data_IF_085743791406
#
_entry.id   IF_085743791406
#
_cell.length_a   1.000
_cell.length_b   1.000
_cell.length_c   1.000
_cell.angle_alpha   90.00
_cell.angle_beta   90.00
_cell.angle_gamma   90.00
#
_symmetry.space_group_name_H-M   'P 1'
#
loop_
_entity.id
_entity.type
_entity.pdbx_description
1 polymer ?
#
# COMPACT_ATOMS: atom_id res chain seq x y z
N UNK A 1 -14.00 13.90 -63.17
CA UNK A 1 -15.86 14.15 -63.03
C UNK A 1 -16.14 12.82 -62.97
N UNK A 2 -17.73 12.53 -63.10
CA UNK A 2 -19.01 11.53 -63.37
C UNK A 2 -17.77 9.81 -63.38
N UNK A 3 -18.47 9.17 -63.76
CA UNK A 3 -20.09 8.68 -63.58
C UNK A 3 -19.69 7.19 -62.15
N UNK A 4 -21.47 7.24 -61.49
CA UNK A 4 -21.90 5.71 -60.98
C UNK A 4 -21.66 4.45 -61.33
N UNK A 5 -21.43 3.61 -60.20
CA UNK A 5 -23.17 3.20 -59.69
C UNK A 5 -24.62 2.42 -60.42
N UNK A 6 -24.67 1.09 -60.18
CA UNK A 6 -25.44 0.94 -58.70
C UNK A 6 -26.07 -0.46 -59.29
N UNK A 7 -26.39 -0.98 -58.15
CA UNK A 7 -26.96 -2.27 -57.29
C UNK A 7 -27.60 -3.39 -58.42
N UNK A 8 -27.57 -5.15 -57.97
CA UNK A 8 -28.68 -5.70 -58.60
C UNK A 8 -28.82 -7.05 -57.94
N UNK A 9 -30.24 -8.05 -58.34
CA UNK A 9 -30.64 -8.63 -56.52
C UNK A 9 -31.36 -9.76 -56.91
N UNK A 10 -30.91 -10.96 -57.00
CA UNK A 10 -31.52 -12.40 -56.52
C UNK A 10 -32.66 -13.17 -57.55
N UNK A 11 -32.35 -14.80 -57.25
CA UNK A 11 -33.26 -15.75 -57.33
C UNK A 11 -33.45 -16.24 -59.03
N UNK A 12 -34.07 -17.55 -59.45
CA UNK A 12 -34.50 -18.68 -58.37
C UNK A 12 -34.68 -20.15 -59.41
N UNK A 13 -34.37 -21.02 -58.57
CA UNK A 13 -35.05 -22.24 -59.25
C UNK A 13 -34.71 -22.56 -60.89
N UNK A 14 -34.84 -23.68 -61.15
CA UNK A 14 -34.82 -25.26 -60.63
C UNK A 14 -34.24 -26.28 -61.80
N UNK A 15 -34.56 -27.62 -61.62
CA UNK A 15 -35.21 -28.68 -61.52
C UNK A 15 -34.57 -29.95 -62.39
N UNK A 16 -34.25 -31.00 -61.22
CA UNK A 16 -34.45 -32.93 -61.98
C UNK A 16 -32.68 -32.74 -62.57
N UNK A 17 -32.62 -34.09 -63.42
CA UNK A 17 -32.82 -35.36 -62.49
C UNK A 17 -31.83 -36.37 -62.02
N UNK A 18 -32.30 -37.67 -61.55
CA UNK A 18 -31.50 -38.72 -60.58
C UNK A 18 -30.67 -39.79 -61.34
N UNK A 19 -29.48 -40.06 -60.62
CA UNK A 19 -29.09 -42.09 -60.97
C UNK A 19 -28.41 -42.20 -59.69
N UNK A 20 -28.65 -43.28 -59.01
CA UNK A 20 -27.47 -44.22 -58.83
C UNK A 20 -26.25 -44.13 -58.43
N UNK A 21 -25.35 -44.47 -57.16
CA UNK A 21 -24.65 -45.32 -56.30
C UNK A 21 -22.98 -45.15 -57.24
N UNK A 22 -22.25 -44.81 -56.28
CA UNK A 22 -21.18 -45.80 -55.87
C UNK A 22 -20.50 -45.47 -54.42
N UNK A 23 -20.15 -46.57 -54.14
CA UNK A 23 -19.74 -46.47 -52.70
C UNK A 23 -18.50 -45.54 -52.27
N UNK A 24 -18.67 -44.90 -51.13
CA UNK A 24 -16.88 -44.75 -50.17
C UNK A 24 -16.88 -44.95 -48.96
N UNK A 25 -15.97 -44.89 -48.46
CA UNK A 25 -15.67 -45.56 -46.79
C UNK A 25 -16.23 -44.47 -45.82
N UNK A 26 -16.92 -44.74 -44.86
CA UNK A 26 -17.73 -44.47 -43.59
C UNK A 26 -16.48 -43.59 -43.34
N UNK A 27 -17.19 -41.74 -43.20
CA UNK A 27 -15.95 -40.46 -43.25
C UNK A 27 -15.65 -41.09 -41.40
N UNK A 28 -14.39 -40.73 -40.82
CA UNK A 28 -14.50 -40.47 -39.53
C UNK A 28 -15.08 -39.39 -38.50
N UNK A 29 -15.85 -39.77 -37.83
CA UNK A 29 -16.94 -38.74 -37.29
C UNK A 29 -15.94 -37.29 -36.26
N UNK A 30 -16.11 -36.86 -37.15
CA UNK A 30 -15.17 -35.07 -36.82
C UNK A 30 -15.35 -35.33 -34.98
N UNK A 31 -14.35 -35.39 -34.27
CA UNK A 31 -14.31 -35.81 -33.47
C UNK A 31 -14.86 -33.90 -32.43
N UNK A 32 -15.93 -34.42 -31.35
CA UNK A 32 -16.90 -33.37 -31.06
C UNK A 32 -15.69 -32.08 -30.67
N UNK A 33 -15.70 -30.87 -31.08
CA UNK A 33 -15.01 -29.73 -30.62
C UNK A 33 -15.18 -29.59 -28.52
N UNK A 34 -14.22 -29.91 -27.92
CA UNK A 34 -14.04 -30.34 -26.05
C UNK A 34 -14.88 -28.71 -26.35
N UNK A 35 -16.04 -28.14 -25.74
CA UNK A 35 -16.58 -27.20 -24.93
C UNK A 35 -15.12 -26.50 -23.87
N UNK A 36 -14.62 -26.16 -24.47
CA UNK A 36 -13.55 -24.95 -23.68
C UNK A 36 -14.14 -24.71 -22.75
N UNK A 37 -13.72 -25.61 -21.44
CA UNK A 37 -14.38 -25.36 -20.19
C UNK A 37 -14.03 -23.13 -19.71
N UNK A 38 -15.22 -22.72 -19.07
CA UNK A 38 -15.22 -21.29 -19.31
C UNK A 38 -14.49 -21.33 -17.74
N UNK A 39 -13.26 -20.73 -17.51
CA UNK A 39 -12.97 -20.10 -16.76
C UNK A 39 -14.40 -19.24 -15.65
N UNK A 40 -14.68 -20.42 -14.40
CA UNK A 40 -15.95 -19.89 -13.95
C UNK A 40 -14.88 -18.46 -12.52
N UNK A 41 -15.91 -17.32 -13.75
CA UNK A 41 -15.38 -15.74 -13.17
C UNK A 41 -15.99 -15.82 -11.20
N UNK A 42 -14.67 -15.67 -10.36
CA UNK A 42 -15.01 -15.63 -9.39
C UNK A 42 -15.33 -14.75 -8.97
N UNK A 43 -16.19 -14.84 -7.86
CA UNK A 43 -17.70 -14.06 -7.26
C UNK A 43 -16.79 -12.82 -7.02
N UNK A 44 -17.16 -11.87 -6.83
CA UNK A 44 -16.64 -10.75 -6.13
C UNK A 44 -16.04 -10.88 -5.22
N UNK A 45 -16.68 -11.47 -3.59
CA UNK A 45 -15.91 -11.90 -3.11
C UNK A 45 -14.66 -13.24 -2.82
N UNK A 46 -14.91 -14.19 -3.40
CA UNK A 46 -13.62 -14.87 -3.66
C UNK A 46 -13.03 -14.50 -4.37
N UNK A 47 -12.61 -13.24 -4.93
CA UNK A 47 -11.51 -12.69 -6.22
C UNK A 47 -11.38 -11.66 -4.43
N UNK A 48 -12.23 -10.87 -3.79
CA UNK A 48 -11.01 -10.17 -2.88
C UNK A 48 -10.81 -11.30 -1.75
N UNK A 49 -11.10 -12.54 -1.64
CA UNK A 49 -10.57 -13.06 -0.55
C UNK A 49 -9.38 -13.53 -1.01
N UNK A 50 -9.15 -13.94 -2.84
CA UNK A 50 -7.85 -14.15 -3.40
C UNK A 50 -6.67 -13.01 -3.55
N UNK A 51 -7.22 -11.42 -3.39
CA UNK A 51 -6.27 -10.32 -3.47
C UNK A 51 -6.00 -10.76 -2.21
N UNK A 52 -6.90 -10.90 -1.06
CA UNK A 52 -6.25 -10.78 0.72
C UNK A 52 -5.33 -11.83 0.62
N UNK A 53 -5.49 -12.96 0.16
CA UNK A 53 -4.42 -13.82 0.47
C UNK A 53 -3.42 -13.35 -0.18
N UNK A 54 -2.79 -13.91 -1.27
CA UNK A 54 -1.44 -12.94 -2.48
C UNK A 54 -0.89 -11.62 -1.87
N UNK A 55 -1.88 -10.71 -1.24
CA UNK A 55 -1.85 -9.61 -0.81
C UNK A 55 -0.54 -9.88 0.77
N UNK A 56 -1.29 -11.04 1.67
CA UNK A 56 -0.65 -11.24 2.46
C UNK A 56 0.72 -11.90 1.89
N UNK A 57 1.08 -12.82 0.99
CA UNK A 57 2.13 -13.64 1.09
C UNK A 57 3.04 -13.24 0.41
N UNK A 58 2.66 -11.53 -0.19
CA UNK A 58 3.65 -10.74 -0.22
C UNK A 58 3.69 -9.55 0.88
N UNK A 59 3.91 -10.19 2.07
CA UNK A 59 3.69 -9.25 3.11
C UNK A 59 5.40 -9.76 4.04
N UNK A 60 6.54 -9.27 4.14
CA UNK A 60 7.50 -10.03 4.58
C UNK A 60 6.87 -9.47 6.40
N UNK A 61 6.89 -10.42 7.01
CA UNK A 61 7.07 -10.90 8.78
C UNK A 61 7.70 -10.02 8.75
N UNK A 62 7.93 -8.71 9.80
CA UNK A 62 8.43 -8.27 10.58
C UNK A 62 8.30 -8.40 11.80
N UNK A 63 9.97 -8.67 12.61
CA UNK A 63 9.88 -9.04 14.38
C UNK A 63 8.83 -7.82 14.89
N UNK A 64 8.31 -8.76 15.83
CA UNK A 64 7.56 -7.88 16.80
C UNK A 64 8.04 -7.01 17.97
N UNK A 65 8.36 -5.58 17.78
CA UNK A 65 8.60 -4.82 19.05
C UNK A 65 7.78 -5.01 19.92
N UNK A 66 8.48 -5.51 21.41
CA UNK A 66 7.43 -5.11 21.96
C UNK A 66 7.17 -3.68 22.73
N UNK A 67 6.23 -3.34 23.70
CA UNK A 67 5.54 -2.46 23.93
C UNK A 67 6.30 -2.26 25.24
N UNK A 68 6.34 -0.68 25.59
CA UNK A 68 7.02 0.08 26.83
C UNK A 68 6.50 0.37 28.36
N UNK A 69 4.98 -0.56 27.82
CA UNK A 69 3.77 -0.42 29.32
C UNK A 69 4.53 -1.72 30.22
N UNK A 70 4.73 -1.13 30.81
CA UNK A 70 5.72 -2.09 32.58
C UNK A 70 4.60 -3.30 32.87
N UNK A 71 3.58 -2.78 32.86
CA UNK A 71 2.42 -4.03 33.41
C UNK A 71 1.80 -5.13 32.00
N UNK A 72 2.37 -4.68 30.87
CA UNK A 72 2.12 -5.56 29.27
C UNK A 72 3.22 -6.58 29.28
N UNK A 73 4.51 -5.37 30.14
CA UNK A 73 6.02 -6.75 29.98
C UNK A 73 5.57 -7.81 31.62
N UNK A 74 4.82 -7.62 32.32
CA UNK A 74 4.70 -8.48 34.02
C UNK A 74 3.93 -9.28 33.04
N UNK A 75 2.94 -9.50 32.31
CA UNK A 75 2.18 -10.52 31.53
C UNK A 75 2.44 -11.18 31.08
N UNK A 76 3.68 -10.30 29.83
CA UNK A 76 4.39 -11.51 28.89
C UNK A 76 5.31 -12.09 29.65
N UNK A 77 6.25 -11.44 30.25
CA UNK A 77 7.17 -12.79 31.42
C UNK A 77 6.70 -13.47 32.07
N UNK A 78 5.29 -13.15 32.64
CA UNK A 78 4.65 -14.18 33.58
C UNK A 78 3.90 -15.13 32.79
N UNK A 79 3.90 -14.96 31.76
CA UNK A 79 3.27 -16.12 30.71
C UNK A 79 1.91 -16.43 30.70
N UNK A 80 0.97 -15.14 31.28
CA UNK A 80 0.12 -15.03 31.66
C UNK A 80 -0.75 -14.24 30.45
N UNK A 81 -2.05 -14.60 30.28
CA UNK A 81 -3.27 -13.96 29.57
C UNK A 81 -3.46 -12.19 30.35
N UNK A 82 -3.93 -11.36 29.67
CA UNK A 82 -4.30 -10.11 30.02
C UNK A 82 -6.10 -10.24 30.78
N UNK A 83 -6.32 -10.07 31.99
CA UNK A 83 -7.08 -10.27 32.78
C UNK A 83 -7.37 -9.71 34.05
N UNK A 84 -8.53 -9.94 34.91
CA UNK A 84 -8.61 -9.73 36.19
C UNK A 84 -7.68 -10.15 37.03
N UNK A 85 -6.98 -10.90 37.45
CA UNK A 85 -6.46 -11.60 38.42
C UNK A 85 -4.82 -11.19 38.09
N UNK A 86 -4.05 -10.84 36.85
CA UNK A 86 -3.24 -10.37 35.65
C UNK A 86 -3.00 -9.05 36.41
N UNK A 87 -4.01 -8.09 36.91
CA UNK A 87 -4.17 -6.82 36.84
C UNK A 87 -4.24 -6.49 38.20
N UNK A 88 -5.00 -7.82 39.45
CA UNK A 88 -4.72 -7.67 40.81
C UNK A 88 -3.23 -7.87 40.89
N UNK A 89 -2.70 -9.00 40.51
CA UNK A 89 -1.55 -9.51 40.66
C UNK A 89 -0.07 -8.16 40.55
N UNK A 90 -0.57 -7.73 39.85
CA UNK A 90 0.11 -6.09 39.34
C UNK A 90 0.32 -5.69 40.37
N UNK A 91 -1.43 -4.87 40.73
CA UNK A 91 -1.49 -3.51 41.94
C UNK A 91 -0.94 -4.25 43.30
N UNK A 92 -0.61 -5.61 43.73
CA UNK A 92 0.12 -6.00 44.53
C UNK A 92 1.22 -5.80 44.65
N UNK A 93 2.26 -5.78 43.46
CA UNK A 93 3.34 -5.33 43.27
C UNK A 93 3.80 -4.44 43.73
N UNK A 94 4.96 -3.91 45.03
CA UNK A 94 5.41 -2.91 45.33
C UNK A 94 5.97 -1.99 44.27
N UNK A 95 6.09 -0.60 44.47
CA UNK A 95 6.85 0.69 43.60
C UNK A 95 8.09 0.51 42.56
N UNK A 96 8.43 -0.25 43.72
CA UNK A 96 10.12 -0.69 43.09
C UNK A 96 9.91 -2.07 42.17
N UNK A 97 9.15 -3.18 42.56
CA UNK A 97 8.89 -3.78 41.55
C UNK A 97 8.59 -3.50 40.01
N UNK A 98 7.02 -2.85 40.25
CA UNK A 98 6.85 -1.99 39.28
C UNK A 98 7.57 -1.30 38.77
N UNK A 99 8.89 -0.78 39.22
CA UNK A 99 10.02 0.28 38.43
C UNK A 99 10.57 -0.89 37.37
N UNK A 100 11.26 -1.78 38.30
CA UNK A 100 11.99 -3.13 37.88
C UNK A 100 10.85 -3.24 36.25
N UNK A 101 9.63 -3.63 36.16
CA UNK A 101 8.95 -3.87 34.85
C UNK A 101 9.24 -2.68 33.72
N UNK A 102 9.38 -1.38 34.25
CA UNK A 102 9.13 -0.31 33.49
C UNK A 102 10.82 -0.50 32.90
N UNK A 103 11.76 -0.84 33.81
CA UNK A 103 13.10 -0.67 32.90
C UNK A 103 13.41 -2.20 32.14
N UNK A 104 12.74 -2.95 32.36
CA UNK A 104 12.17 -4.30 31.94
C UNK A 104 12.00 -4.01 30.20
N UNK A 105 10.53 -3.57 30.61
CA UNK A 105 10.03 -2.90 29.55
C UNK A 105 10.65 -1.55 28.58
N UNK A 106 11.79 -0.81 29.01
CA UNK A 106 12.41 -0.26 27.98
C UNK A 106 13.52 -0.77 27.90
N UNK A 107 14.48 -1.86 27.98
CA UNK A 107 15.59 -2.60 27.84
C UNK A 107 14.95 -4.11 26.34
N UNK A 108 13.90 -4.62 26.70
CA UNK A 108 13.18 -5.15 25.91
C UNK A 108 12.40 -4.32 24.65
N UNK A 109 11.97 -3.51 24.73
CA UNK A 109 11.53 -2.55 23.44
C UNK A 109 12.71 -2.32 22.66
N UNK A 110 13.47 -1.45 23.43
CA UNK A 110 14.78 -0.98 22.90
C UNK A 110 15.84 -2.35 22.13
N UNK A 111 15.63 -3.65 22.24
CA UNK A 111 16.35 -5.07 22.17
C UNK A 111 15.18 -5.05 20.81
N UNK A 112 14.10 -5.16 20.68
CA UNK A 112 13.18 -4.82 19.60
C UNK A 112 13.26 -4.11 18.66
N UNK A 113 13.42 -2.73 18.80
CA UNK A 113 14.11 -1.93 17.61
C UNK A 113 15.13 -1.85 16.96
N UNK A 114 16.69 -2.67 17.90
CA UNK A 114 17.63 -3.16 17.73
C UNK A 114 17.80 -4.20 16.49
N UNK A 115 16.96 -4.91 16.93
CA UNK A 115 17.02 -6.23 15.74
C UNK A 115 15.75 -6.10 14.71
N UNK A 116 15.12 -5.13 14.99
CA UNK A 116 13.85 -4.72 13.46
C UNK A 116 14.65 -4.08 12.83
N UNK A 117 15.72 -3.30 13.23
CA UNK A 117 16.68 -2.41 12.38
C UNK A 117 17.92 -3.66 11.74
N UNK A 118 18.57 -4.45 12.23
CA UNK A 118 19.02 -5.46 11.90
C UNK A 118 18.33 -5.97 10.58
N UNK A 119 16.80 -6.49 11.01
CA UNK A 119 15.80 -7.75 10.27
C UNK A 119 15.82 -6.73 9.29
N UNK A 120 15.60 -4.89 9.06
CA UNK A 120 15.40 -4.28 7.89
C UNK A 120 16.60 -4.32 6.97
N UNK A 121 17.88 -4.17 7.59
CA UNK A 121 18.82 -4.08 6.93
C UNK A 121 19.18 -5.39 6.13
N UNK A 122 19.42 -6.50 6.59
CA UNK A 122 19.18 -7.76 5.95
C UNK A 122 18.51 -7.53 4.71
N UNK A 123 17.50 -7.09 4.47
CA UNK A 123 16.26 -7.02 3.49
C UNK A 123 16.50 -6.47 2.22
N UNK A 124 16.28 -7.07 0.82
CA UNK A 124 16.47 -6.05 -0.09
C UNK A 124 15.39 -4.92 0.14
N UNK A 125 16.04 -3.73 0.08
CA UNK A 125 14.96 -2.39 0.10
C UNK A 125 13.89 -2.63 -1.37
N UNK A 126 13.97 -3.06 -1.87
CA UNK A 126 12.88 -3.37 -3.32
C UNK A 126 12.21 -4.52 -3.20
N UNK A 127 12.49 -5.22 -1.84
CA UNK A 127 11.09 -6.56 -1.89
C UNK A 127 10.80 -5.57 -0.25
N UNK A 128 11.67 -4.88 0.38
CA UNK A 128 10.83 -3.92 1.88
C UNK A 128 9.76 -2.61 0.87
N UNK A 129 10.13 -2.54 0.23
CA UNK A 129 9.36 -1.34 -1.31
C UNK A 129 7.88 -1.86 -1.61
N UNK A 130 8.32 -3.56 -2.23
CA UNK A 130 7.03 -4.11 -2.41
C UNK A 130 6.23 -4.45 -1.59
N UNK A 131 6.51 -4.99 -0.31
CA UNK A 131 5.51 -5.27 1.00
C UNK A 131 5.33 -4.02 1.43
N UNK A 132 5.85 -3.09 1.33
CA UNK A 132 5.30 -1.37 1.98
C UNK A 132 4.02 -1.49 0.58
N UNK A 133 4.24 -1.49 -0.26
CA UNK A 133 3.18 -1.10 -1.66
C UNK A 133 1.73 -2.57 -1.63
N UNK A 134 2.02 -3.82 -0.58
CA UNK A 134 1.46 -4.18 -0.44
C UNK A 134 0.47 -4.40 0.79
N UNK A 135 1.29 -3.73 1.96
CA UNK A 135 0.78 -3.35 3.35
C UNK A 135 0.04 -2.02 3.18
N UNK A 136 0.06 -1.17 2.59
CA UNK A 136 -0.71 0.22 1.87
C UNK A 136 -1.96 -0.37 1.21
N UNK A 137 -1.99 -1.56 0.16
CA UNK A 137 -3.34 -2.04 -0.52
C UNK A 137 -4.34 -2.87 0.71
N UNK A 138 -3.23 -3.45 1.92
CA UNK A 138 -4.54 -4.00 2.89
C UNK A 138 -4.83 -3.12 3.94
N UNK A 139 -4.02 -2.01 4.39
CA UNK A 139 -5.09 -0.89 5.17
C UNK A 139 -6.40 -0.33 4.20
N UNK A 140 -6.22 -0.18 2.73
CA UNK A 140 -7.37 0.38 2.27
C UNK A 140 -8.31 -0.68 2.36
N UNK A 141 -7.89 -1.88 2.48
CA UNK A 141 -9.02 -3.09 2.69
C UNK A 141 -9.74 -3.54 4.11
N UNK A 142 -9.13 -2.40 4.73
CA UNK A 142 -9.34 -2.29 6.45
C UNK A 142 -8.49 -3.38 7.35
N UNK A 143 -7.25 -3.57 7.01
CA UNK A 143 -6.86 -4.53 7.84
C UNK A 143 -5.63 -3.27 8.35
N UNK A 144 -5.80 -3.02 9.60
CA UNK A 144 -4.57 -2.89 10.50
C UNK A 144 -3.37 -3.41 10.21
N UNK A 145 -2.25 -2.93 8.89
CA UNK A 145 -0.99 -3.53 9.26
C UNK A 145 -0.05 -2.22 9.37
N UNK A 146 1.13 -2.62 10.24
CA UNK A 146 2.17 -1.04 10.09
C UNK A 146 2.90 -1.01 9.01
N UNK A 147 3.45 -0.19 8.53
CA UNK A 147 4.17 0.76 7.58
C UNK A 147 6.10 -0.10 7.94
N UNK A 148 6.65 -0.57 7.27
CA UNK A 148 7.92 -0.93 7.13
C UNK A 148 9.18 0.31 7.19
N UNK A 149 9.84 0.54 7.84
CA UNK A 149 10.73 1.97 7.52
C UNK A 149 12.39 1.01 7.58
N UNK A 150 12.70 2.09 6.58
CA UNK A 150 14.05 1.65 5.80
C UNK A 150 14.36 2.83 4.91
N UNK A 151 15.40 3.51 5.84
CA UNK A 151 16.06 4.66 5.37
C UNK A 151 16.77 4.66 4.17
N UNK A 152 16.74 3.59 3.60
CA UNK A 152 17.70 3.12 1.83
C UNK A 152 16.26 3.36 0.81
N UNK A 153 15.47 3.63 1.45
CA UNK A 153 14.54 3.82 0.25
C UNK A 153 13.81 5.54 0.03
N UNK A 154 13.99 6.08 -0.69
CA UNK A 154 13.61 7.08 -1.03
C UNK A 154 12.66 8.14 -0.36
N UNK A 155 12.83 9.02 -0.12
CA UNK A 155 11.44 9.70 0.80
C UNK A 155 11.30 10.92 -0.31
N UNK A 156 9.81 10.82 -0.31
CA UNK A 156 9.16 11.11 -1.44
C UNK A 156 8.76 12.75 -0.98
N UNK A 157 9.30 13.58 -2.06
CA UNK A 157 9.12 15.12 -2.53
C UNK A 157 7.92 15.85 -1.29
N UNK A 158 7.96 16.93 -0.88
CA UNK A 158 7.20 17.37 0.46
C UNK A 158 6.74 18.69 -0.76
N UNK A 159 4.92 18.50 -1.34
CA UNK A 159 4.38 19.12 -1.92
C UNK A 159 4.54 20.61 -1.66
N UNK A 160 4.55 21.67 -2.55
CA UNK A 160 4.87 22.81 -1.81
C UNK A 160 4.00 23.26 -1.21
N UNK A 161 2.73 23.76 -1.26
CA UNK A 161 1.76 23.58 0.41
C UNK A 161 2.35 23.29 1.74
N UNK A 162 2.92 21.97 1.61
CA UNK A 162 3.35 21.42 2.94
C UNK A 162 4.91 21.63 3.05
N UNK A 163 5.55 22.44 2.04
CA UNK A 163 6.55 23.21 2.25
C UNK A 163 6.82 23.94 3.35
N UNK A 164 5.87 24.90 2.42
CA UNK A 164 5.11 26.19 2.98
C UNK A 164 4.73 26.41 4.59
N UNK A 165 3.94 25.33 4.95
CA UNK A 165 3.27 24.51 6.39
C UNK A 165 4.27 24.17 6.99
N UNK A 166 5.82 23.64 6.43
CA UNK A 166 6.73 23.00 7.48
C UNK A 166 7.45 24.36 7.88
N UNK A 167 7.80 25.25 7.11
CA UNK A 167 8.94 27.09 7.17
C UNK A 167 8.01 27.94 8.00
N UNK A 168 6.61 27.98 7.87
CA UNK A 168 5.81 28.84 8.86
C UNK A 168 5.64 27.90 10.15
N UNK A 169 5.67 26.96 10.23
CA UNK A 169 5.72 26.24 11.89
C UNK A 169 7.07 26.37 12.25
N UNK A 170 8.25 26.52 11.49
CA UNK A 170 9.60 26.83 12.18
C UNK A 170 9.53 27.91 12.21
N UNK A 171 9.05 29.20 11.80
CA UNK A 171 8.93 30.76 12.24
C UNK A 171 8.31 31.31 12.73
N UNK A 172 6.97 30.38 13.52
CA UNK A 172 6.50 30.06 14.90
C UNK A 172 4.99 30.87 14.52
N UNK A 173 4.97 30.98 13.25
CA UNK A 173 3.44 31.68 12.52
C UNK A 173 2.09 30.71 13.57
N UNK A 174 2.26 29.55 13.83
CA UNK A 174 0.90 28.89 14.09
C UNK A 174 0.98 29.16 15.69
N UNK A 175 0.93 30.37 16.38
CA UNK A 175 0.36 30.49 17.46
C UNK A 175 -0.98 31.37 17.91
N UNK A 176 -1.24 31.10 18.84
CA UNK A 176 -2.78 31.64 19.35
C UNK A 176 -2.48 32.99 19.96
N UNK A 177 -3.51 34.02 20.26
CA UNK A 177 -3.24 35.17 20.87
C UNK A 177 -3.00 35.34 21.93
N UNK A 178 -3.22 33.70 22.68
CA UNK A 178 -2.95 33.47 24.44
C UNK A 178 -1.36 33.10 24.67
N UNK A 179 -0.43 33.20 23.62
CA UNK A 179 0.96 32.57 23.27
C UNK A 179 0.44 31.36 22.89
N UNK A 180 -0.38 30.42 23.29
CA UNK A 180 -0.73 29.08 22.81
C UNK A 180 -0.09 28.55 21.55
N UNK A 181 0.25 27.08 21.60
CA UNK A 181 0.70 26.95 19.72
C UNK A 181 -0.53 26.38 19.46
N UNK A 182 -1.28 26.68 18.16
CA UNK A 182 -2.03 26.49 17.34
C UNK A 182 -2.23 25.05 17.08
N UNK A 183 -3.51 24.86 17.83
CA UNK A 183 -3.81 23.15 17.03
C UNK A 183 -3.68 22.94 15.61
N UNK A 184 -2.71 21.51 15.24
CA UNK A 184 -2.45 21.04 13.98
C UNK A 184 -3.00 21.42 12.95
N UNK A 185 -5.10 20.88 13.17
CA UNK A 185 -5.97 20.96 12.48
C UNK A 185 -6.07 22.47 11.99
N UNK A 186 -6.18 23.49 13.13
CA UNK A 186 -6.47 25.03 13.08
C UNK A 186 -5.32 25.46 11.75
N UNK A 187 -3.88 25.15 12.52
CA UNK A 187 -2.45 25.42 11.76
C UNK A 187 -2.52 24.91 10.67
N UNK A 188 -2.93 23.66 9.80
CA UNK A 188 -3.05 23.17 8.61
C UNK A 188 -4.19 24.24 7.95
N UNK A 189 -5.20 24.41 8.40
CA UNK A 189 -6.09 25.52 7.39
C UNK A 189 -5.78 26.57 7.36
N UNK A 190 -5.18 27.37 8.31
CA UNK A 190 -4.59 28.75 8.27
C UNK A 190 -3.67 28.72 7.27
N UNK A 191 -2.29 27.92 7.63
CA UNK A 191 -1.54 27.79 6.56
C UNK A 191 -1.94 27.51 5.39
N UNK A 192 -3.00 26.69 4.62
CA UNK A 192 -3.46 26.92 3.22
C UNK A 192 -3.98 27.74 2.68
N UNK A 193 -4.71 28.71 3.53
CA UNK A 193 -5.44 29.81 3.05
C UNK A 193 -4.23 31.18 3.33
N UNK A 194 -3.34 30.74 4.09
CA UNK A 194 -1.43 32.05 4.20
C UNK A 194 -0.93 31.50 3.16
N UNK A 195 -0.98 29.96 2.25
CA UNK A 195 -0.02 29.67 0.79
C UNK A 195 -1.28 29.65 -0.18
N UNK A 196 -2.87 29.82 -0.30
CA UNK A 196 -3.22 30.56 -1.45
C UNK A 196 -3.27 32.44 -1.17
N UNK A 197 -3.07 33.14 -0.65
CA UNK A 197 -3.03 34.42 -0.47
C UNK A 197 -0.94 34.76 -1.32
N UNK A 198 -0.33 33.66 -1.09
CA UNK A 198 0.61 34.16 -1.48
C UNK A 198 0.98 34.69 -3.19
N UNK A 199 2.22 35.50 -3.37
CA UNK A 199 2.08 35.99 -4.82
C UNK A 199 2.75 34.17 -5.97
N UNK A 200 2.22 34.62 -6.99
CA UNK A 200 3.25 33.25 -7.96
C UNK A 200 4.61 33.14 -7.65
N UNK A 201 5.22 34.53 -7.07
CA UNK A 201 6.47 34.59 -7.19
C UNK A 201 7.13 33.91 -6.14
N UNK A 202 6.56 34.05 -4.66
CA UNK A 202 6.58 32.98 -3.65
C UNK A 202 6.33 31.48 -4.19
N UNK A 203 4.94 31.52 -4.15
CA UNK A 203 4.60 30.23 -4.81
C UNK A 203 5.90 28.97 -5.90
N UNK A 204 6.28 29.98 -7.05
CA UNK A 204 7.46 29.22 -7.67
C UNK A 204 8.35 28.71 -6.77
N UNK A 205 9.11 29.56 -5.57
CA UNK A 205 10.29 29.09 -4.89
C UNK A 205 9.71 27.59 -4.64
N UNK A 206 8.50 27.13 -4.13
CA UNK A 206 8.22 26.19 -3.31
C UNK A 206 7.97 25.12 -4.69
N UNK A 207 7.26 25.35 -5.86
CA UNK A 207 7.52 24.60 -6.97
C UNK A 207 8.49 23.95 -7.55
N UNK A 208 9.53 24.63 -7.54
CA UNK A 208 10.83 24.66 -8.23
C UNK A 208 11.56 23.89 -7.22
N UNK A 209 11.90 24.00 -5.68
CA UNK A 209 12.25 23.25 -4.78
C UNK A 209 11.71 21.54 -4.53
N UNK A 210 10.44 21.54 -5.13
CA UNK A 210 9.48 20.04 -5.40
C UNK A 210 9.68 19.36 -6.88
N UNK A 211 9.92 20.54 -7.65
CA UNK A 211 10.18 19.94 -9.20
C UNK A 211 11.81 19.20 -9.08
N UNK A 212 12.73 20.02 -8.37
CA UNK A 212 14.52 19.60 -8.22
C UNK A 212 14.29 18.35 -7.11
N UNK A 213 13.46 18.52 -6.41
CA UNK A 213 12.96 17.19 -5.55
C UNK A 213 12.45 16.21 -6.13
N UNK A 214 11.51 15.87 -7.06
CA UNK A 214 10.88 14.98 -7.93
C UNK A 214 11.82 14.17 -8.98
N UNK A 215 13.33 15.42 -9.25
CA UNK A 215 13.82 14.53 -10.24
C UNK A 215 14.92 13.91 -9.30
N UNK A 216 15.53 14.18 -8.47
CA UNK A 216 16.02 13.71 -7.28
C UNK A 216 15.96 12.17 -7.14
N UNK A 217 14.18 12.26 -6.21
CA UNK A 217 13.62 11.31 -6.21
C UNK A 217 13.36 10.33 -7.25
N UNK A 218 12.99 10.98 -8.66
CA UNK A 218 13.43 9.63 -9.32
C UNK A 218 14.29 9.03 -10.06
N UNK A 219 15.45 9.51 -10.13
CA UNK A 219 16.97 9.26 -10.31
C UNK A 219 17.01 7.77 -9.18
N UNK A 220 17.15 8.27 -7.79
CA UNK A 220 17.15 7.77 -6.60
C UNK A 220 16.38 5.82 -6.88
N UNK A 221 14.64 6.15 -7.10
CA UNK A 221 13.81 5.42 -7.24
C UNK A 221 13.68 4.46 -8.16
N UNK A 222 14.76 4.79 -9.49
CA UNK A 222 14.82 4.32 -10.81
C UNK A 222 16.00 3.11 -10.38
N UNK A 223 17.29 4.07 -9.41
CA UNK A 223 18.26 3.52 -9.28
C UNK A 223 18.03 1.83 -8.20
N UNK A 224 17.24 2.43 -7.28
CA UNK A 224 16.52 1.38 -6.25
C UNK A 224 15.73 0.16 -7.05
N UNK A 225 14.67 0.66 -8.13
CA UNK A 225 14.15 -0.33 -8.44
C UNK A 225 14.36 -0.85 -9.47
N UNK A 226 15.58 -0.27 -10.12
CA UNK A 226 15.04 -0.46 -12.07
C UNK A 226 14.05 0.16 -12.53
N UNK A 227 13.93 0.43 -13.45
CA UNK A 227 12.55 0.97 -14.90
C UNK A 227 11.36 0.93 -14.07
N UNK A 228 10.48 1.66 -13.18
CA UNK A 228 9.66 1.69 -12.95
C UNK A 228 8.36 1.55 -13.40
N UNK A 229 8.54 1.19 -14.54
CA UNK A 229 7.39 1.07 -16.08
C UNK A 229 7.02 -0.91 -15.56
N UNK A 230 8.05 -1.82 -15.17
CA UNK A 230 8.02 -2.57 -15.10
C UNK A 230 7.44 -3.48 -14.19
N UNK A 231 7.05 -2.52 -13.15
CA UNK A 231 6.53 -3.44 -11.62
C UNK A 231 5.18 -3.34 -10.84
#
# INVERSE_FOLDING_TARGET
MKTTSKVGKAATKSKSTAAKKKNKKPAAKKAAKKKRLEKKSLTPEQSERQKKRTLRERVLAAPKIPVTNPYSTFVALGGGNVGVEAAEKWKALTPEQQQEYAEKARALHETGLRDHQKWVGSMDPREVYKANRARRHLRRLGKRVPMIHDPRIPKRPVPPAAAFLKDQWGAGTFINPDGSKMNAITALRHSRDLYGKLSPAEKKVYEDQYAASRVTYKKEMDKLLGDLTKL
#
